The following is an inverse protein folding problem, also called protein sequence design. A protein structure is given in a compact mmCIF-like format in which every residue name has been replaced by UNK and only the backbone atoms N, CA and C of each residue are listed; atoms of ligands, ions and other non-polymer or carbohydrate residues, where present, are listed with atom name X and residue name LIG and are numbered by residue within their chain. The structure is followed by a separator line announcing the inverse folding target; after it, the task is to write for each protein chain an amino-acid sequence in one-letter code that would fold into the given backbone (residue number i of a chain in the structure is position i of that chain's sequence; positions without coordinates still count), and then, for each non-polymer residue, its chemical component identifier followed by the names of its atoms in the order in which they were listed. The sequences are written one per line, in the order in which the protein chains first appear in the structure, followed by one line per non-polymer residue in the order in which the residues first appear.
data_IF_932897355231
#
_entry.id   IF_932897355231
#
_cell.length_a   1.000
_cell.length_b   1.000
_cell.length_c   1.000
_cell.angle_alpha   90.00
_cell.angle_beta   90.00
_cell.angle_gamma   90.00
#
_symmetry.space_group_name_H-M   'P 1'
#
loop_
_entity.id
_entity.type
_entity.pdbx_description
1 polymer ?
#
# COMPACT_ATOMS: atom_id res chain seq x y z
N UNK A 1 34.45 -0.57 5.46
CA UNK A 1 33.36 -1.72 5.80
C UNK A 1 32.56 -2.07 4.88
N UNK A 2 31.99 -3.13 4.16
CA UNK A 2 30.87 -3.05 3.72
C UNK A 2 30.26 -3.66 4.34
N UNK A 3 28.47 -2.54 4.25
CA UNK A 3 27.11 -3.35 4.98
C UNK A 3 26.66 -4.00 3.88
N UNK A 4 26.24 -5.29 3.60
CA UNK A 4 25.29 -6.17 2.56
C UNK A 4 23.68 -6.34 3.40
N UNK A 5 23.43 -6.06 2.86
CA UNK A 5 21.43 -6.31 3.82
C UNK A 5 20.48 -6.93 2.20
N UNK A 6 20.10 -7.96 2.79
CA UNK A 6 19.64 -9.30 2.06
C UNK A 6 17.83 -9.35 2.62
N UNK A 7 16.96 -8.86 1.91
CA UNK A 7 15.65 -9.75 2.05
C UNK A 7 15.36 -11.11 1.23
N UNK A 8 14.94 -12.28 2.34
CA UNK A 8 14.78 -13.37 1.87
C UNK A 8 13.24 -13.59 1.69
N UNK A 9 12.89 -12.97 0.45
CA UNK A 9 11.43 -13.47 0.02
C UNK A 9 11.44 -15.28 -0.89
N UNK A 10 10.23 -15.09 -0.87
CA UNK A 10 9.47 -16.93 -1.54
C UNK A 10 10.32 -16.64 -3.46
N UNK A 11 10.57 -15.49 -4.05
CA UNK A 11 11.26 -15.10 -4.96
C UNK A 11 12.24 -14.99 -5.33
N UNK A 12 13.04 -15.19 -4.21
CA UNK A 12 14.42 -15.42 -4.38
C UNK A 12 15.13 -14.43 -3.49
N UNK A 13 16.41 -13.81 -3.56
CA UNK A 13 16.70 -12.76 -2.63
C UNK A 13 16.50 -11.67 -3.43
N UNK A 14 16.29 -10.18 -2.67
CA UNK A 14 17.07 -9.06 -3.08
C UNK A 14 17.79 -8.38 -2.09
N UNK A 15 18.48 -7.46 -2.41
CA UNK A 15 19.41 -6.96 -1.68
C UNK A 15 19.75 -5.58 -1.65
N UNK A 16 19.93 -4.91 -1.29
CA UNK A 16 21.38 -3.77 -1.25
C UNK A 16 22.55 -3.66 -0.40
N UNK A 17 23.48 -2.49 -0.30
CA UNK A 17 24.20 -2.60 0.64
C UNK A 17 24.96 -0.90 0.62
N UNK A 18 25.82 -1.00 1.41
CA UNK A 18 26.71 0.43 1.67
C UNK A 18 28.36 0.06 2.11
N UNK A 19 28.88 0.70 1.37
CA UNK A 19 30.53 0.83 2.04
C UNK A 19 30.32 2.07 2.69
N UNK A 20 31.18 1.89 4.01
CA UNK A 20 31.01 3.36 5.14
C UNK A 20 32.78 2.91 5.98
N UNK A 21 32.89 4.42 5.97
CA UNK A 21 34.39 4.16 6.95
C UNK A 21 33.68 4.58 8.40
N UNK A 22 34.32 3.86 9.47
CA UNK A 22 33.95 4.17 10.98
C UNK A 22 34.75 5.54 11.03
N UNK A 23 34.51 6.08 12.23
CA UNK A 23 35.40 7.10 13.64
C UNK A 23 36.56 6.05 13.40
N UNK A 24 37.27 7.29 14.43
CA UNK A 24 38.49 6.86 14.89
C UNK A 24 38.61 5.72 16.29
N UNK A 25 37.15 5.83 16.40
CA UNK A 25 37.02 4.43 17.42
C UNK A 25 36.56 3.25 17.05
N UNK A 26 36.36 3.20 15.78
CA UNK A 26 35.52 2.19 15.07
C UNK A 26 34.25 1.73 14.79
N UNK A 27 33.00 2.75 14.94
CA UNK A 27 31.85 2.50 15.27
C UNK A 27 31.19 3.53 13.50
N UNK A 28 30.42 2.48 13.49
CA UNK A 28 29.56 3.33 12.06
C UNK A 28 28.14 4.15 12.54
N UNK A 29 28.19 5.27 12.66
CA UNK A 29 26.39 5.81 12.94
C UNK A 29 25.45 5.98 11.40
N UNK A 30 24.85 5.50 11.61
CA UNK A 30 24.17 4.92 10.14
C UNK A 30 22.85 6.34 9.66
N UNK A 31 22.80 7.11 10.60
CA UNK A 31 22.03 8.31 10.59
C UNK A 31 23.05 9.68 10.21
N UNK A 32 24.50 9.56 10.43
CA UNK A 32 25.33 10.69 9.94
C UNK A 32 26.07 10.03 9.00
N UNK A 33 26.69 8.64 8.93
CA UNK A 33 28.01 8.40 8.34
C UNK A 33 27.13 8.22 6.65
N UNK A 34 28.06 9.17 5.84
CA UNK A 34 27.38 9.20 4.46
C UNK A 34 28.23 7.95 3.43
N UNK A 35 27.72 7.32 2.96
CA UNK A 35 27.96 6.13 2.19
C UNK A 35 28.74 6.56 1.28
N UNK A 36 30.16 5.96 1.32
CA UNK A 36 31.48 5.79 0.22
C UNK A 36 30.84 5.62 -1.51
N UNK A 37 29.86 4.34 -1.35
CA UNK A 37 29.32 3.61 -2.17
C UNK A 37 28.48 3.15 -1.46
N UNK A 38 26.98 2.50 -2.44
CA UNK A 38 25.83 1.97 -1.90
C UNK A 38 24.67 1.83 -2.90
N UNK A 39 23.80 1.35 -2.50
CA UNK A 39 22.21 1.70 -3.53
C UNK A 39 21.53 2.92 -2.88
N UNK A 40 22.33 3.63 -1.96
CA UNK A 40 22.06 4.84 -1.47
C UNK A 40 23.03 5.56 -1.18
N UNK A 41 22.81 7.12 -1.44
CA UNK A 41 24.10 8.17 -1.42
C UNK A 41 24.20 8.87 0.20
N UNK A 42 22.88 9.25 0.24
CA UNK A 42 23.25 10.13 1.52
C UNK A 42 22.89 9.73 3.15
N UNK A 43 23.32 10.18 4.45
CA UNK A 43 22.81 9.72 5.37
C UNK A 43 21.83 9.32 5.66
N UNK A 44 21.20 7.63 5.73
CA UNK A 44 19.88 7.50 5.91
C UNK A 44 19.64 6.09 6.70
N UNK A 45 19.39 6.38 8.03
CA UNK A 45 19.34 4.59 9.02
C UNK A 45 18.22 3.56 8.16
N UNK A 46 17.37 4.14 7.43
CA UNK A 46 16.31 3.11 7.04
C UNK A 46 17.17 2.94 5.26
N UNK A 47 17.95 3.46 4.93
CA UNK A 47 18.48 3.41 3.57
C UNK A 47 18.37 2.54 3.19
N UNK A 48 18.98 1.54 3.79
CA UNK A 48 19.59 -0.10 3.33
C UNK A 48 18.03 -0.88 2.93
N UNK A 49 16.90 -0.37 4.10
CA UNK A 49 15.51 -0.80 4.00
C UNK A 49 14.90 -0.21 2.57
N UNK A 50 15.27 0.78 2.16
CA UNK A 50 14.65 1.52 1.20
C UNK A 50 15.12 1.06 0.05
N UNK A 51 16.68 0.70 0.13
CA UNK A 51 16.90 0.66 -1.15
C UNK A 51 17.51 -0.98 -2.16
N UNK A 52 16.70 -1.32 -1.46
CA UNK A 52 16.04 -3.05 -1.62
C UNK A 52 16.35 -3.40 -3.13
N UNK A 53 17.50 -4.04 -3.90
CA UNK A 53 16.70 -4.18 -5.37
C UNK A 53 16.97 -5.49 -5.80
N UNK A 54 16.77 -5.51 -6.96
CA UNK A 54 16.34 -7.54 -7.28
C UNK A 54 17.81 -8.14 -7.40
N UNK A 55 18.22 -9.22 -7.28
CA UNK A 55 19.72 -9.78 -7.66
C UNK A 55 18.77 -11.05 -8.72
N UNK A 56 19.51 -11.59 -9.28
CA UNK A 56 19.54 -12.38 -10.28
C UNK A 56 18.68 -14.17 -9.57
N UNK A 57 18.65 -13.79 -8.45
CA UNK A 57 17.96 -15.09 -7.97
C UNK A 57 16.39 -14.54 -8.37
N UNK A 58 15.85 -13.10 -8.63
CA UNK A 58 14.19 -12.93 -9.10
C UNK A 58 14.11 -12.89 -10.27
N UNK A 59 13.37 -14.45 -10.65
CA UNK A 59 12.72 -14.06 -12.39
C UNK A 59 12.52 -12.69 -12.75
N UNK A 60 12.88 -12.36 -14.12
CA UNK A 60 12.72 -10.96 -14.89
C UNK A 60 10.79 -10.72 -14.35
N UNK A 61 10.48 -9.76 -14.39
CA UNK A 61 8.87 -9.35 -13.76
C UNK A 61 8.19 -9.95 -12.79
N UNK A 62 8.76 -10.71 -12.18
CA UNK A 62 8.52 -10.98 -10.33
C UNK A 62 8.34 -10.01 -9.78
N UNK A 63 7.40 -9.65 -8.67
CA UNK A 63 7.35 -8.52 -8.02
C UNK A 63 7.75 -9.67 -6.73
N UNK A 64 7.77 -8.79 -5.69
CA UNK A 64 8.07 -9.46 -3.74
C UNK A 64 6.22 -8.97 -3.53
N UNK A 65 5.54 -9.66 -3.88
CA UNK A 65 3.74 -9.65 -3.23
C UNK A 65 3.36 -9.94 -1.91
N UNK A 66 3.60 -9.29 -1.07
CA UNK A 66 2.92 -9.98 0.24
C UNK A 66 1.51 -9.47 0.62
N UNK A 67 0.55 -10.22 0.04
CA UNK A 67 -1.00 -10.24 0.22
C UNK A 67 -1.41 -10.70 1.44
N UNK A 68 -0.88 -11.49 2.06
CA UNK A 68 -0.70 -12.31 2.94
C UNK A 68 -0.44 -11.88 4.64
N UNK A 69 -0.19 -10.27 4.18
CA UNK A 69 0.86 -10.07 5.60
C UNK A 69 2.20 -10.25 6.28
N UNK A 70 2.90 -11.37 5.82
CA UNK A 70 3.74 -12.23 6.38
C UNK A 70 4.93 -11.21 6.99
N UNK A 71 5.32 -11.66 7.88
CA UNK A 71 6.66 -11.11 8.34
C UNK A 71 8.00 -11.32 6.84
N UNK A 72 8.42 -9.98 6.88
CA UNK A 72 10.00 -9.85 5.84
C UNK A 72 10.90 -10.19 7.18
N UNK A 73 11.63 -11.06 6.20
CA UNK A 73 13.33 -11.58 7.20
C UNK A 73 14.41 -11.16 6.63
N UNK A 74 15.26 -10.23 6.94
CA UNK A 74 16.40 -10.40 6.54
C UNK A 74 17.90 -10.77 6.93
N UNK A 75 18.66 -10.60 6.56
CA UNK A 75 20.37 -10.80 7.05
C UNK A 75 21.14 -9.57 6.95
N UNK A 76 21.55 -8.67 7.98
CA UNK A 76 22.42 -7.68 7.94
C UNK A 76 23.97 -8.46 7.84
N UNK A 77 25.04 -8.56 7.11
CA UNK A 77 26.17 -8.80 7.17
C UNK A 77 26.87 -7.69 7.25
N UNK A 78 28.23 -7.60 7.34
CA UNK A 78 29.29 -6.82 7.72
C UNK A 78 30.17 -7.67 7.14
N UNK A 79 30.65 -7.09 6.30
CA UNK A 79 32.16 -7.40 5.62
C UNK A 79 33.50 -6.28 5.34
N UNK A 80 34.83 -6.97 5.94
CA UNK A 80 35.74 -5.76 5.68
C UNK A 80 36.01 -5.47 4.53
N UNK A 81 37.31 -4.87 4.28
CA UNK A 81 38.02 -4.02 3.13
C UNK A 81 38.36 -5.64 2.03
N UNK A 82 38.83 -6.61 2.99
CA UNK A 82 39.10 -7.37 2.27
C UNK A 82 38.34 -8.34 1.96
N UNK A 83 36.75 -8.18 1.78
CA UNK A 83 35.52 -8.77 1.14
C UNK A 83 35.11 -10.35 2.86
N UNK A 84 36.26 -9.83 3.48
CA UNK A 84 35.86 -10.87 4.72
C UNK A 84 34.68 -10.50 5.73
N UNK A 85 33.75 -12.17 5.64
CA UNK A 85 32.23 -11.81 6.76
C UNK A 85 32.87 -11.63 7.85
N UNK A 86 32.69 -10.26 8.45
CA UNK A 86 33.34 -9.80 9.97
C UNK A 86 32.40 -10.17 11.07
N UNK A 87 30.87 -10.08 10.87
CA UNK A 87 29.48 -10.38 11.48
C UNK A 87 27.96 -10.24 10.57
N UNK A 88 27.15 -11.12 11.26
CA UNK A 88 26.12 -11.50 10.83
C UNK A 88 25.08 -11.26 11.64
N UNK A 89 23.96 -10.48 11.38
CA UNK A 89 22.71 -10.37 12.02
C UNK A 89 21.20 -10.35 11.34
N UNK A 90 20.80 -11.45 11.62
CA UNK A 90 18.87 -11.65 11.45
C UNK A 90 17.96 -10.93 12.35
N UNK A 91 17.21 -10.29 11.03
CA UNK A 91 15.66 -9.17 11.26
C UNK A 91 14.59 -9.79 11.09
N UNK A 92 13.43 -9.51 11.76
CA UNK A 92 12.08 -10.00 10.80
C UNK A 92 11.56 -8.31 11.06
N UNK A 93 11.28 -7.94 10.50
CA UNK A 93 10.05 -6.82 10.14
C UNK A 93 8.98 -7.82 9.67
N UNK A 94 8.06 -7.55 11.16
CA UNK A 94 6.84 -7.58 11.26
C UNK A 94 6.05 -6.90 10.27
N UNK A 95 4.91 -7.80 9.84
CA UNK A 95 3.67 -6.57 8.95
C UNK A 95 3.12 -5.97 9.83
N UNK A 96 2.41 -6.13 10.85
CA UNK A 96 1.75 -5.80 12.18
C UNK A 96 1.79 -5.91 13.58
N UNK A 97 1.23 -4.69 14.92
CA UNK A 97 1.78 -5.38 15.86
C UNK A 97 0.83 -6.76 16.83
N UNK A 98 1.91 -7.85 17.35
CA UNK A 98 1.56 -8.77 17.67
C UNK A 98 0.44 -9.18 18.58
N UNK A 99 -0.58 -7.50 18.87
CA UNK A 99 -1.59 -7.98 19.66
C UNK A 99 -2.44 -7.02 19.06
N UNK A 100 -2.80 -7.53 17.30
CA UNK A 100 -3.45 -7.04 16.36
C UNK A 100 -4.04 -8.27 16.41
N UNK A 101 -5.46 -8.38 16.93
CA UNK A 101 -6.04 -9.83 16.56
C UNK A 101 -6.64 -9.75 14.78
N UNK A 102 -6.17 -10.52 14.45
CA UNK A 102 -6.78 -11.23 13.08
C UNK A 102 -8.15 -11.85 13.29
N UNK A 103 -9.20 -11.22 12.55
CA UNK A 103 -10.39 -12.06 12.73
C UNK A 103 -11.35 -12.32 11.38
N UNK A 104 -11.66 -13.91 11.04
CA UNK A 104 -11.98 -13.82 9.94
C UNK A 104 -13.44 -14.33 9.56
N UNK A 105 -13.87 -13.20 8.23
CA UNK A 105 -15.39 -13.49 8.25
C UNK A 105 -15.74 -13.69 7.26
N UNK A 106 -16.92 -15.11 7.67
CA UNK A 106 -17.37 -15.91 6.34
C UNK A 106 -18.54 -16.30 6.53
N UNK A 107 -19.40 -14.73 7.00
CA UNK A 107 -20.88 -14.91 7.21
C UNK A 107 -22.34 -14.02 6.70
N UNK A 108 -23.03 -14.67 6.22
CA UNK A 108 -24.36 -13.70 6.21
C UNK A 108 -23.81 -13.14 4.43
N UNK A 109 -23.18 -13.99 3.57
CA UNK A 109 -22.62 -13.70 2.68
C UNK A 109 -21.49 -12.31 2.64
N UNK A 110 -20.65 -12.37 3.43
CA UNK A 110 -20.10 -11.26 3.72
C UNK A 110 -18.57 -12.09 3.63
N UNK A 111 -17.21 -12.08 3.37
CA UNK A 111 -16.43 -12.28 3.43
C UNK A 111 -15.10 -11.48 3.54
N UNK A 112 -14.19 -11.58 4.28
CA UNK A 112 -13.05 -10.64 4.36
C UNK A 112 -12.41 -11.14 5.64
N UNK A 113 -11.17 -10.20 6.17
CA UNK A 113 -10.80 -10.32 7.04
C UNK A 113 -10.64 -8.75 8.07
N UNK A 114 -11.09 -9.29 9.36
CA UNK A 114 -11.32 -7.90 10.17
C UNK A 114 -9.60 -7.84 10.88
N UNK A 115 -9.18 -7.19 10.74
CA UNK A 115 -7.97 -6.19 11.95
C UNK A 115 -8.25 -5.62 12.82
N UNK A 116 -8.33 -5.96 14.18
CA UNK A 116 -9.01 -5.26 15.82
C UNK A 116 -7.24 -5.09 16.70
N UNK A 117 -7.20 -3.43 16.85
CA UNK A 117 -6.60 -2.86 17.73
C UNK A 117 -6.84 -3.80 19.45
N UNK A 118 -5.92 -3.61 19.95
CA UNK A 118 -6.16 -4.56 21.67
C UNK A 118 -6.90 -3.19 22.06
N UNK A 119 -7.77 -3.71 23.15
CA UNK A 119 -8.84 -3.52 23.97
C UNK A 119 -10.21 -3.59 23.68
N UNK A 120 -10.77 -2.77 24.07
CA UNK A 120 -12.37 -3.59 24.18
C UNK A 120 -13.24 -1.84 22.72
N UNK A 121 -12.43 -0.81 22.62
CA UNK A 121 -12.55 0.02 21.70
C UNK A 121 -13.78 0.55 22.34
N UNK A 122 -14.83 1.96 21.19
CA UNK A 122 -14.85 1.61 20.03
C UNK A 122 -13.35 1.96 19.80
N UNK A 123 -13.36 1.73 18.29
CA UNK A 123 -12.48 1.71 17.34
C UNK A 123 -12.82 3.11 16.48
N UNK A 124 -12.13 3.85 15.58
CA UNK A 124 -12.66 4.56 14.39
C UNK A 124 -11.90 3.16 13.16
N UNK A 125 -12.67 3.35 12.48
CA UNK A 125 -12.46 2.15 11.31
C UNK A 125 -12.04 2.89 9.98
N UNK A 126 -10.93 1.86 8.90
CA UNK A 126 -10.75 2.11 8.08
C UNK A 126 -10.60 0.73 7.26
N UNK A 127 -11.75 0.95 6.34
CA UNK A 127 -11.49 -0.44 5.07
C UNK A 127 -11.55 0.38 3.66
N UNK A 128 -10.05 -1.09 4.22
CA UNK A 128 -9.50 -1.56 2.58
C UNK A 128 -10.04 -2.10 1.34
N UNK A 129 -10.37 -0.78 0.10
CA UNK A 129 -10.85 -1.32 -0.68
C UNK A 129 -10.81 -2.47 -1.12
N UNK A 130 -11.40 -3.15 -2.17
CA UNK A 130 -10.79 -4.46 -2.87
C UNK A 130 -9.73 -3.83 -4.13
N UNK A 131 -8.91 -4.36 -4.31
CA UNK A 131 -7.86 -3.82 -5.63
C UNK A 131 -8.24 -4.72 -6.76
N UNK A 132 -7.68 -4.39 -8.05
CA UNK A 132 -8.38 -4.49 -9.20
C UNK A 132 -8.15 -6.67 -9.35
N UNK A 133 -6.99 -6.98 -8.59
CA UNK A 133 -7.41 -8.52 -8.37
C UNK A 133 -7.77 -9.23 -8.30
N UNK A 134 -9.15 -8.48 -7.57
CA UNK A 134 -10.07 -9.20 -6.89
C UNK A 134 -10.28 -10.13 -5.69
N UNK A 135 -8.99 -10.59 -5.42
CA UNK A 135 -8.45 -11.51 -4.63
C UNK A 135 -8.54 -10.69 -2.95
N UNK A 136 -8.36 -11.39 -2.12
CA UNK A 136 -8.19 -11.03 -0.90
C UNK A 136 -6.50 -10.20 -0.45
N UNK A 137 -6.61 -9.17 -0.34
CA UNK A 137 -5.37 -8.57 -0.02
C UNK A 137 -5.31 -7.88 1.30
N UNK A 138 -4.13 -8.52 2.76
CA UNK A 138 -4.23 -8.43 3.55
C UNK A 138 -3.18 -7.14 3.73
N UNK A 139 -2.63 -6.54 2.91
CA UNK A 139 -1.36 -5.62 2.62
C UNK A 139 -1.57 -4.31 3.52
N UNK A 140 -2.65 -3.72 3.52
CA UNK A 140 -3.02 -1.96 4.88
C UNK A 140 -3.88 -2.44 5.67
N UNK A 141 -4.78 -2.96 5.55
CA UNK A 141 -5.50 -3.22 7.04
C UNK A 141 -4.72 -3.76 8.59
N UNK A 142 -3.69 -4.75 8.43
CA UNK A 142 -2.81 -4.81 9.74
C UNK A 142 -2.05 -3.87 10.25
N UNK A 143 -1.87 -2.91 9.35
CA UNK A 143 -0.75 -1.60 9.53
C UNK A 143 -1.88 -0.31 10.00
N UNK A 144 -3.00 -0.70 9.47
CA UNK A 144 -4.07 0.54 10.04
C UNK A 144 -4.30 0.38 11.43
N UNK A 145 -4.62 -1.40 11.85
CA UNK A 145 -4.94 -1.44 12.96
C UNK A 145 -3.78 -1.57 13.93
N UNK A 146 -2.63 -1.51 13.40
CA UNK A 146 -1.24 -1.25 14.24
C UNK A 146 -1.45 0.40 14.60
N UNK A 147 -1.76 0.59 14.24
CA UNK A 147 -2.07 2.36 14.46
C UNK A 147 -3.30 2.75 14.94
N UNK A 148 -3.81 1.64 15.42
CA UNK A 148 -5.22 1.67 16.69
C UNK A 148 -6.52 2.03 15.44
N UNK A 149 -6.64 1.98 14.38
CA UNK A 149 -8.03 1.63 13.30
C UNK A 149 -8.66 0.27 13.34
N UNK A 150 -9.85 0.21 13.83
CA UNK A 150 -10.62 -1.30 13.31
C UNK A 150 -10.42 -0.80 11.77
N UNK A 151 -9.76 -2.46 11.21
CA UNK A 151 -9.50 -2.68 9.80
C UNK A 151 -10.14 -4.04 8.97
N UNK A 152 -10.57 -3.43 7.83
CA UNK A 152 -11.48 -4.36 7.26
C UNK A 152 -11.10 -4.59 6.25
N UNK A 153 -10.40 -5.41 5.02
CA UNK A 153 -10.51 -6.08 4.21
C UNK A 153 -10.89 -7.12 3.78
N UNK A 154 -10.83 -6.96 2.36
CA UNK A 154 -12.59 -8.08 1.73
C UNK A 154 -11.94 -8.46 0.48
N UNK A 155 -12.29 -9.63 -0.11
CA UNK A 155 -12.53 -9.96 -2.09
C UNK A 155 -13.49 -9.50 -2.59
N UNK A 156 -13.24 -9.05 -3.76
CA UNK A 156 -14.44 -8.97 -4.57
C UNK A 156 -14.80 -10.22 -5.62
N UNK A 157 -13.94 -11.44 -5.80
CA UNK A 157 -14.12 -12.48 -6.46
C UNK A 157 -13.54 -13.89 -5.47
N UNK A 158 -13.27 -14.68 -6.50
CA UNK A 158 -12.83 -16.18 -6.09
C UNK A 158 -13.18 -16.53 -4.86
N UNK A 159 -14.21 -16.18 -3.60
CA UNK A 159 -14.86 -16.48 -2.66
C UNK A 159 -16.41 -17.52 -3.49
N UNK A 160 -16.99 -18.02 -2.42
CA UNK A 160 -18.07 -18.57 -2.68
C UNK A 160 -19.27 -17.41 -2.90
N UNK A 161 -20.14 -17.33 -4.03
CA UNK A 161 -21.00 -16.62 -4.32
C UNK A 161 -20.57 -15.46 -4.84
N UNK A 162 -19.13 -15.06 -4.94
CA UNK A 162 -18.83 -14.35 -5.69
C UNK A 162 -18.14 -13.88 -7.16
N UNK A 163 -18.33 -13.63 -8.51
CA UNK A 163 -18.37 -13.48 -9.48
C UNK A 163 -16.96 -14.22 -9.96
N UNK A 164 -16.08 -14.09 -11.10
CA UNK A 164 -15.18 -15.15 -10.88
C UNK A 164 -14.39 -14.00 -11.83
N UNK A 165 -15.15 -12.71 -12.84
CA UNK A 165 -14.25 -11.64 -13.55
C UNK A 165 -14.38 -10.77 -13.19
N UNK A 166 -14.20 -9.65 -13.09
CA UNK A 166 -14.27 -8.18 -12.82
C UNK A 166 -15.19 -7.74 -13.22
N UNK A 167 -15.75 -7.94 -14.15
CA UNK A 167 -16.71 -7.24 -15.36
C UNK A 167 -18.22 -7.59 -14.46
N UNK A 168 -18.07 -8.77 -14.19
CA UNK A 168 -19.62 -9.39 -13.32
C UNK A 168 -19.52 -9.03 -11.60
N UNK A 169 -18.79 -8.06 -11.69
CA UNK A 169 -18.23 -7.52 -9.99
C UNK A 169 -19.91 -6.66 -9.57
N UNK A 170 -20.76 -6.72 -9.20
CA UNK A 170 -21.99 -5.70 -8.59
C UNK A 170 -20.95 -5.51 -7.38
N UNK A 171 -20.57 -3.44 -7.59
CA UNK A 171 -19.72 -2.62 -6.56
C UNK A 171 -21.05 -2.92 -5.31
N UNK A 172 -21.95 -2.66 -5.51
CA UNK A 172 -22.93 -2.26 -4.29
C UNK A 172 -23.23 -3.53 -3.56
N UNK A 173 -22.52 -4.77 -3.63
CA UNK A 173 -22.15 -5.99 -2.92
C UNK A 173 -21.12 -5.46 -1.72
N UNK A 174 -20.61 -4.43 -2.22
CA UNK A 174 -19.23 -3.62 -1.41
C UNK A 174 -20.34 -3.08 0.09
N UNK A 175 -21.17 -2.54 -0.75
CA UNK A 175 -21.72 -1.73 0.79
C UNK A 175 -22.47 -2.42 1.68
N UNK A 176 -22.43 -3.80 1.60
CA UNK A 176 -22.61 -4.61 2.64
C UNK A 176 -21.74 -4.98 3.68
N UNK A 177 -20.38 -4.76 3.62
CA UNK A 177 -19.18 -4.62 4.15
C UNK A 177 -19.00 -3.28 4.93
N UNK A 178 -19.47 -2.31 4.85
CA UNK A 178 -19.96 -1.22 5.30
C UNK A 178 -20.76 -1.24 6.56
N UNK A 179 -22.09 -1.66 6.33
CA UNK A 179 -23.13 -2.22 7.34
C UNK A 179 -22.17 -3.16 8.13
N UNK A 180 -21.76 -4.19 7.74
CA UNK A 180 -21.70 -5.20 8.78
C UNK A 180 -20.61 -4.55 9.79
N UNK A 181 -19.82 -3.89 9.15
CA UNK A 181 -18.57 -3.13 9.93
C UNK A 181 -18.60 -2.41 11.37
N UNK A 182 -19.65 -1.63 10.73
CA UNK A 182 -20.94 -1.06 11.51
C UNK A 182 -21.41 -1.59 12.87
N UNK A 183 -21.82 -2.46 12.05
CA UNK A 183 -22.95 -2.97 13.25
C UNK A 183 -21.93 -3.97 14.60
N UNK A 184 -20.52 -4.09 14.47
CA UNK A 184 -20.07 -4.60 15.07
C UNK A 184 -19.83 -3.71 16.39
N UNK A 185 -19.63 -4.03 17.73
CA UNK A 185 -20.36 -3.37 19.17
C UNK A 185 -18.81 -2.79 19.20
N UNK A 186 -17.60 -2.77 18.88
CA UNK A 186 -16.10 -2.32 18.98
C UNK A 186 -15.78 -1.63 18.00
N UNK A 187 -17.09 -1.39 17.04
CA UNK A 187 -16.60 -0.03 15.43
C UNK A 187 -17.49 1.10 16.16
N UNK A 188 -16.72 2.22 16.08
CA UNK A 188 -17.21 3.60 16.49
C UNK A 188 -18.22 3.89 14.91
N UNK A 189 -19.15 5.03 14.98
CA UNK A 189 -19.03 5.48 13.79
C UNK A 189 -18.49 6.59 12.99
N UNK A 190 -17.48 6.19 13.14
CA UNK A 190 -16.40 6.85 12.01
C UNK A 190 -15.86 6.01 11.14
N UNK A 191 -16.13 6.01 9.99
CA UNK A 191 -15.86 4.77 8.80
C UNK A 191 -15.35 5.37 8.12
N UNK A 192 -13.87 5.17 7.69
CA UNK A 192 -13.29 5.98 6.17
C UNK A 192 -13.29 4.74 5.65
N UNK A 193 -12.99 5.24 4.61
CA UNK A 193 -12.03 4.42 3.25
C UNK A 193 -11.12 4.60 2.19
N UNK A 194 -10.34 3.62 2.65
CA UNK A 194 -8.82 3.86 1.87
C UNK A 194 -9.25 2.83 0.67
N UNK A 195 -7.98 3.38 -0.49
CA UNK A 195 -8.23 2.84 -1.49
C UNK A 195 -7.01 3.31 -2.62
N UNK A 196 -6.12 2.34 -2.80
CA UNK A 196 -5.26 2.33 -3.88
C UNK A 196 -5.61 2.27 -5.15
N UNK A 197 -5.13 2.88 -6.07
CA UNK A 197 -5.15 2.57 -8.05
C UNK A 197 -6.79 2.08 -7.82
N UNK A 198 -7.29 1.27 -8.80
CA UNK A 198 -8.80 1.18 -9.29
C UNK A 198 -9.62 1.07 -7.61
N UNK A 199 -9.02 0.96 -6.81
CA UNK A 199 -9.60 0.46 -5.22
C UNK A 199 -10.07 1.70 -4.88
N UNK A 200 -9.54 3.02 -5.30
CA UNK A 200 -9.22 4.17 -4.70
C UNK A 200 -10.83 4.89 -5.93
N UNK A 201 -11.44 4.23 -6.91
CA UNK A 201 -12.28 4.44 -7.68
C UNK A 201 -13.75 3.86 -7.36
N UNK A 202 -13.13 2.32 -6.60
CA UNK A 202 -14.20 2.10 -5.86
C UNK A 202 -14.93 2.71 -4.63
N UNK A 203 -13.75 3.33 -3.93
CA UNK A 203 -14.23 3.75 -2.73
C UNK A 203 -14.44 5.44 -3.49
N UNK A 204 -14.48 6.23 -4.21
CA UNK A 204 -15.45 7.39 -4.53
C UNK A 204 -16.55 6.92 -4.95
N UNK A 205 -16.96 6.01 -5.59
CA UNK A 205 -18.32 5.49 -6.09
C UNK A 205 -19.30 5.35 -4.70
N UNK A 206 -18.56 4.13 -3.84
CA UNK A 206 -19.60 3.65 -2.53
C UNK A 206 -19.26 5.11 -1.25
N UNK A 207 -18.68 6.33 -1.77
CA UNK A 207 -18.87 7.69 -1.38
C UNK A 207 -20.21 8.49 -1.66
N UNK A 208 -20.56 7.76 -3.01
CA UNK A 208 -22.02 7.92 -3.61
C UNK A 208 -23.18 7.87 -3.25
N UNK A 209 -22.88 6.70 -2.26
CA UNK A 209 -24.08 5.87 -1.61
C UNK A 209 -23.99 6.23 -0.57
N UNK A 210 -23.34 6.12 0.36
CA UNK A 210 -22.77 6.26 1.83
C UNK A 210 -22.28 7.40 2.79
N UNK A 211 -23.45 8.35 2.55
CA UNK A 211 -23.07 9.58 3.50
C UNK A 211 -22.58 9.71 4.41
N UNK A 212 -22.61 8.23 5.55
CA UNK A 212 -22.23 8.17 6.77
C UNK A 212 -21.21 8.50 6.88
N UNK A 213 -20.23 7.94 5.63
CA UNK A 213 -18.71 7.55 5.53
C UNK A 213 -18.26 9.40 6.62
N UNK A 214 -16.97 9.13 7.33
CA UNK A 214 -16.09 9.89 7.60
C UNK A 214 -14.88 10.62 7.17
N UNK A 215 -14.25 9.76 5.60
CA UNK A 215 -13.27 10.08 5.39
C UNK A 215 -13.02 9.26 4.16
N UNK A 216 -12.51 10.28 2.65
CA UNK A 216 -11.98 8.74 2.22
C UNK A 216 -10.66 9.46 1.77
N UNK A 217 -9.65 8.07 1.57
CA UNK A 217 -8.10 8.53 1.66
C UNK A 217 -8.09 7.77 -0.15
N UNK A 218 -7.46 8.21 -1.08
CA UNK A 218 -6.87 8.04 -1.93
C UNK A 218 -5.53 7.34 -2.48
N UNK A 219 -4.71 6.46 -2.98
CA UNK A 219 -3.62 6.64 -3.36
C UNK A 219 -3.85 6.17 -5.27
N UNK A 220 -3.35 7.55 -5.81
CA UNK A 220 -3.05 6.97 -7.22
C UNK A 220 -4.49 6.39 -7.99
N UNK A 221 -5.34 6.99 -7.30
CA UNK A 221 -6.60 6.92 -7.92
C UNK A 221 -6.90 7.11 -9.55
N UNK A 222 -7.19 6.30 -10.62
CA UNK A 222 -7.31 6.39 -12.20
C UNK A 222 -8.38 7.15 -12.61
N UNK A 223 -8.76 8.35 -11.96
CA UNK A 223 -9.41 9.31 -11.79
C UNK A 223 -10.12 10.18 -13.53
N UNK A 224 -9.46 10.36 -14.01
CA UNK A 224 -8.89 11.10 -15.17
C UNK A 224 -9.41 9.99 -16.68
N UNK A 225 -8.48 8.87 -16.39
CA UNK A 225 -8.33 7.33 -16.71
C UNK A 225 -9.87 7.38 -17.01
N UNK A 226 -11.31 7.37 -16.20
CA UNK A 226 -12.16 6.60 -16.52
C UNK A 226 -13.22 7.75 -16.55
N UNK A 227 -12.97 9.04 -16.69
CA UNK A 227 -13.63 10.25 -17.00
C UNK A 227 -14.33 9.86 -17.90
N UNK A 228 -14.25 9.21 -19.11
CA UNK A 228 -15.38 9.23 -20.53
C UNK A 228 -16.09 7.68 -20.26
N UNK A 229 -16.25 7.61 -19.32
CA UNK A 229 -17.01 6.42 -18.53
C UNK A 229 -18.49 6.94 -19.22
N UNK A 230 -19.11 5.67 -19.75
CA UNK A 230 -21.00 6.42 -19.46
C UNK A 230 -21.93 6.76 -18.25
N UNK A 231 -22.69 8.09 -18.60
CA UNK A 231 -23.17 8.99 -17.76
C UNK A 231 -23.46 7.91 -16.44
N UNK A 232 -24.29 6.77 -16.87
CA UNK A 232 -24.77 6.12 -15.39
C UNK A 232 -23.89 5.44 -15.03
N UNK A 233 -22.22 4.94 -15.36
CA UNK A 233 -20.70 4.09 -15.06
C UNK A 233 -20.19 5.18 -14.34
N UNK A 234 -20.16 6.86 -14.59
CA UNK A 234 -19.45 7.59 -14.02
C UNK A 234 -19.40 8.09 -12.78
N UNK A 235 -18.62 8.60 -11.50
CA UNK A 235 -18.71 8.84 -10.38
C UNK A 235 -19.54 10.36 -10.68
N UNK A 236 -20.44 10.32 -9.78
CA UNK A 236 -21.17 11.08 -9.10
C UNK A 236 -21.24 12.22 -7.99
N UNK A 237 -19.93 13.00 -8.71
CA UNK A 237 -19.18 13.58 -7.37
C UNK A 237 -20.10 14.52 -6.48
N UNK A 238 -21.76 14.87 -7.61
CA UNK A 238 -22.73 16.07 -6.37
C UNK A 238 -23.36 15.13 -5.80
N UNK A 239 -23.09 13.79 -5.75
CA UNK A 239 -24.19 12.57 -4.90
C UNK A 239 -23.28 12.49 -3.44
N UNK A 240 -21.95 12.55 -3.45
CA UNK A 240 -20.97 12.92 -2.81
C UNK A 240 -21.63 13.60 -1.49
N UNK A 241 -21.67 13.25 -0.02
CA UNK A 241 -22.11 14.33 0.99
C UNK A 241 -20.85 15.28 1.31
N UNK A 242 -20.90 16.21 1.17
CA UNK A 242 -20.11 17.43 1.42
C UNK A 242 -19.41 17.33 2.89
N UNK A 243 -19.92 16.68 3.95
CA UNK A 243 -19.15 16.25 5.22
C UNK A 243 -18.10 15.59 4.70
N UNK A 244 -18.04 14.56 4.13
CA UNK A 244 -16.81 13.58 3.93
C UNK A 244 -15.33 14.42 2.92
N UNK A 245 -14.82 14.59 3.61
CA UNK A 245 -13.23 15.30 3.67
C UNK A 245 -12.18 14.01 2.37
N UNK A 246 -11.84 14.38 1.73
CA UNK A 246 -10.77 13.63 0.93
C UNK A 246 -9.09 14.26 1.31
N UNK A 247 -8.68 12.99 1.11
CA UNK A 247 -6.92 12.78 0.88
C UNK A 247 -6.66 12.02 -0.04
N UNK A 248 -5.81 12.94 -1.01
CA UNK A 248 -5.63 12.48 -2.08
C UNK A 248 -3.82 12.41 -2.73
N UNK A 249 -3.18 11.42 -2.48
CA UNK A 249 -2.03 11.03 -2.66
C UNK A 249 -1.72 10.64 -4.39
N UNK A 250 -0.94 11.35 -5.06
CA UNK A 250 -0.62 11.14 -6.59
C UNK A 250 0.86 11.12 -6.64
N UNK A 251 1.19 10.15 -7.25
CA UNK A 251 2.56 9.93 -7.90
C UNK A 251 2.66 10.85 -8.98
N UNK A 252 4.06 11.40 -9.40
CA UNK A 252 4.36 12.05 -10.26
C UNK A 252 5.22 11.28 -11.43
N UNK A 253 5.55 10.09 -10.67
CA UNK A 253 6.15 9.18 -12.00
C UNK A 253 5.44 8.17 -11.70
N UNK A 254 4.18 7.68 -11.77
CA UNK A 254 3.52 6.80 -12.51
C UNK A 254 3.15 6.56 -13.96
N UNK A 255 3.90 5.62 -14.22
CA UNK A 255 3.79 5.11 -15.48
C UNK A 255 2.67 4.06 -15.82
N UNK A 256 2.08 3.86 -15.08
CA UNK A 256 0.30 3.10 -15.17
C UNK A 256 -0.79 4.13 -15.42
N UNK A 257 -0.99 5.04 -14.94
CA UNK A 257 -1.26 6.45 -14.93
C UNK A 257 -1.32 7.40 -14.58
N UNK A 258 -1.08 8.21 -15.46
CA UNK A 258 -0.76 9.72 -15.67
C UNK A 258 -1.08 10.45 -13.63
N UNK A 259 -0.05 10.17 -12.88
CA UNK A 259 -0.77 10.48 -11.83
C UNK A 259 -1.09 12.16 -11.71
N UNK A 260 -0.53 13.02 -12.12
CA UNK A 260 -0.35 14.36 -12.01
C UNK A 260 -2.20 14.68 -12.53
N UNK A 261 -2.13 14.32 -13.82
CA UNK A 261 -3.63 14.28 -14.38
C UNK A 261 -4.82 13.68 -13.44
N UNK A 262 -4.50 12.61 -13.47
CA UNK A 262 -5.63 11.61 -12.38
C UNK A 262 -5.80 12.28 -11.22
N UNK A 263 -4.92 12.64 -10.36
CA UNK A 263 -5.09 13.39 -9.19
C UNK A 263 -5.55 14.87 -9.27
N UNK A 264 -4.81 15.32 -9.93
CA UNK A 264 -5.31 17.15 -10.63
C UNK A 264 -7.10 17.08 -11.16
N UNK A 265 -7.76 15.65 -11.74
CA UNK A 265 -8.62 15.61 -11.78
C UNK A 265 -9.89 15.22 -10.99
N UNK A 266 -9.36 14.35 -10.15
CA UNK A 266 -9.85 13.86 -8.70
C UNK A 266 -10.48 15.44 -7.66
N UNK A 267 -8.92 15.97 -7.50
CA UNK A 267 -9.11 17.21 -6.77
C UNK A 267 -10.05 18.42 -7.18
N UNK A 268 -9.97 18.41 -8.79
CA UNK A 268 -10.98 19.06 -9.45
C UNK A 268 -12.52 19.35 -9.39
N UNK A 269 -13.19 17.72 -9.86
CA UNK A 269 -13.75 17.19 -9.37
C UNK A 269 -14.64 17.24 -7.82
N UNK A 270 -13.90 17.38 -6.70
CA UNK A 270 -14.14 17.34 -5.63
C UNK A 270 -14.53 18.82 -5.14
N UNK A 271 -13.34 20.03 -5.14
CA UNK A 271 -13.39 21.31 -5.25
C UNK A 271 -14.93 21.85 -6.17
N UNK A 272 -15.21 21.95 -7.81
CA UNK A 272 -16.26 21.29 -8.22
C UNK A 272 -17.75 21.40 -7.67
N UNK A 273 -17.60 20.46 -6.98
CA UNK A 273 -18.65 20.21 -6.15
C UNK A 273 -18.76 20.27 -4.26
N UNK A 274 -18.03 21.12 -3.88
CA UNK A 274 -17.77 22.25 -2.75
C UNK A 274 -17.17 20.87 -1.65
N UNK A 275 -16.74 19.74 -1.89
CA UNK A 275 -15.70 19.14 -1.12
C UNK A 275 -14.51 19.71 -0.45
N UNK A 276 -14.21 19.08 1.12
CA UNK A 276 -13.23 19.47 1.18
C UNK A 276 -12.17 18.25 0.61
N UNK A 277 -10.85 18.88 0.45
CA UNK A 277 -9.85 18.18 -0.08
C UNK A 277 -8.65 18.13 -0.17
N UNK A 278 -7.26 17.38 0.72
CA UNK A 278 -6.41 17.83 0.51
C UNK A 278 -5.83 16.81 0.01
N UNK A 279 -4.73 17.47 -1.25
CA UNK A 279 -3.69 16.79 -2.33
C UNK A 279 -2.67 16.64 -2.06
N UNK A 280 -1.84 15.41 -2.59
CA UNK A 280 0.00 15.53 -2.41
C UNK A 280 0.21 15.04 -3.77
N UNK A 281 1.22 15.77 -4.64
CA UNK A 281 2.07 15.33 -5.22
C UNK A 281 3.35 14.61 -4.86
N UNK A 282 3.91 13.28 -4.96
CA UNK A 282 5.00 12.71 -4.42
C UNK A 282 5.88 12.04 -5.71
N UNK A 283 7.12 12.32 -5.76
CA UNK A 283 7.77 11.47 -6.35
C UNK A 283 7.89 10.06 -6.25
N UNK A 284 6.78 9.51 -6.66
CA UNK A 284 7.22 7.87 -6.77
C UNK A 284 6.18 7.41 -7.45
N UNK A 285 6.26 5.88 -7.82
CA UNK A 285 5.69 5.33 -8.94
C UNK A 285 4.27 5.08 -8.68
N UNK A 286 3.64 4.04 -9.08
CA UNK A 286 1.86 3.86 -8.75
C UNK A 286 1.75 2.97 -7.80
N UNK A 287 2.82 1.87 -7.74
CA UNK A 287 2.91 1.05 -5.93
C UNK A 287 3.61 1.53 -5.57
N UNK A 288 3.08 2.53 -4.89
CA UNK A 288 3.60 3.68 -3.44
C UNK A 288 2.91 2.98 -2.30
N UNK A 289 3.54 1.68 -1.91
CA UNK A 289 2.69 0.66 -0.66
C UNK A 289 4.43 0.38 0.41
N UNK A 290 3.02 1.60 1.74
CA UNK A 290 3.56 0.77 2.81
C UNK A 290 5.65 1.06 2.92
N UNK A 291 5.94 1.69 4.24
CA UNK A 291 6.78 2.24 4.62
C UNK A 291 7.87 1.35 4.11
N UNK A 292 9.01 1.15 3.72
CA UNK A 292 10.14 0.22 3.62
C UNK A 292 9.54 -1.35 2.68
N UNK A 293 8.67 -1.24 1.78
CA UNK A 293 8.49 -2.09 1.06
C UNK A 293 9.23 -1.78 -0.36
N UNK A 294 10.06 -3.17 -0.46
CA UNK A 294 11.12 -3.37 -1.80
C UNK A 294 10.38 -2.39 -3.31
N UNK A 295 11.04 -1.29 -3.53
CA UNK A 295 10.47 -0.72 -4.64
C UNK A 295 10.55 -1.90 -5.62
N UNK A 296 9.51 -1.44 -6.71
CA UNK A 296 8.98 -2.36 -7.97
C UNK A 296 9.22 -1.41 -8.89
N UNK A 297 10.08 -1.16 -9.76
CA UNK A 297 9.64 -0.52 -11.17
C UNK A 297 8.81 -0.49 -11.77
N UNK A 298 8.54 -2.29 -12.29
CA UNK A 298 8.39 -2.88 -13.23
C UNK A 298 7.58 -4.09 -12.56
N UNK A 299 6.93 -4.70 -13.25
CA UNK A 299 6.72 -5.99 -12.94
C UNK A 299 5.28 -6.94 -14.04
N UNK A 300 5.59 -7.99 -14.37
CA UNK A 300 4.85 -8.87 -15.37
C UNK A 300 3.00 -8.66 -14.77
N UNK A 301 2.24 -8.17 -15.69
CA UNK A 301 1.01 -8.45 -15.45
C UNK A 301 -0.17 -9.14 -16.52
N UNK A 302 -0.29 -10.80 -15.67
CA UNK A 302 -1.20 -11.56 -16.35
C UNK A 302 -2.42 -11.02 -17.43
N UNK A 303 -3.33 -10.39 -16.60
CA UNK A 303 -4.15 -9.72 -17.70
C UNK A 303 -4.16 -9.72 -18.92
N UNK A 304 -3.25 -8.97 -19.00
CA UNK A 304 -2.70 -7.92 -20.28
C UNK A 304 -1.24 -8.97 -21.03
N UNK A 305 -0.49 -9.79 -20.37
CA UNK A 305 0.37 -10.73 -20.50
C UNK A 305 1.53 -9.86 -21.56
N UNK A 306 2.22 -9.15 -20.33
CA UNK A 306 2.68 -8.03 -21.09
C UNK A 306 3.77 -7.62 -19.46
N UNK A 307 4.74 -7.26 -19.33
CA UNK A 307 5.85 -6.10 -17.76
C UNK A 307 5.24 -4.78 -18.41
N UNK A 308 4.62 -3.94 -17.71
CA UNK A 308 4.14 -3.04 -17.13
C UNK A 308 5.33 -2.20 -16.59
N UNK A 309 5.49 -1.30 -16.95
CA UNK A 309 6.32 0.34 -15.87
C UNK A 309 5.36 0.13 -14.91
N UNK A 310 5.49 0.18 -13.37
CA UNK A 310 5.09 1.47 -12.19
C UNK A 310 5.59 2.51 -11.98
N UNK A 311 7.25 2.60 -12.58
CA UNK A 311 7.38 4.03 -12.51
C UNK A 311 8.17 4.60 -11.06
N UNK A 312 8.63 5.36 -10.81
CA UNK A 312 9.32 5.80 -9.21
C UNK A 312 11.19 5.70 -9.46
N UNK A 313 11.78 6.17 -8.78
CA UNK A 313 13.26 6.06 -8.26
C UNK A 313 13.09 5.56 -7.08
N UNK A 314 14.23 4.60 -7.07
CA UNK A 314 14.01 3.42 -5.48
C UNK A 314 14.13 4.76 -4.46
N UNK A 315 14.90 5.39 -4.36
CA UNK A 315 15.76 6.04 -3.00
C UNK A 315 14.51 7.47 -2.85
N UNK A 316 13.76 7.79 -4.03
CA UNK A 316 12.43 8.73 -3.51
C UNK A 316 11.29 7.67 -3.26
N UNK A 317 11.12 6.58 -3.89
CA UNK A 317 10.12 6.28 -3.97
C UNK A 317 9.93 5.43 -2.48
N UNK A 318 11.28 5.09 -1.47
CA UNK A 318 11.07 4.76 -0.40
C UNK A 318 10.81 5.53 0.78
N UNK A 319 10.70 6.78 0.43
CA UNK A 319 10.52 8.05 1.24
C UNK A 319 9.00 8.45 1.60
N UNK A 320 8.32 8.11 0.28
CA UNK A 320 6.57 8.34 0.22
C UNK A 320 6.11 7.20 1.29
#
# INVERSE_FOLDING_TARGET
MKKNFRLHSSNGILRSYCILKSDDHGNIELSTAKPIRGTYIEPDPMGLFMTVERTDDVSYGDMVKNYEAEPFYYSLRLFSESEELLDEVNLKKRWHHPLVAEIEVKQGGIWGVIYKPPGPGSFPCIIDTPVVDGRLCKTHAPLSASEGFLSFCFPMLDEPRLPKTLEDVDIEYLSKHIKYVQSLPYCSDNIGLYGISFAGLIAHHLATKHPELKVVATTNGPGAFYRRLRPETSIKWENISTNIPFRVLSSIDDWLVDGVTNGAYIRDSLLKTEHKVEIEFVNSGHVTVIPYNPHHNFGFNKFVNVNLGFGGETSTHGKV
#
